data_IF_935007450060
#
_entry.id   IF_935007450060
#
_cell.length_a   1.000
_cell.length_b   1.000
_cell.length_c   1.000
_cell.angle_alpha   90.00
_cell.angle_beta   90.00
_cell.angle_gamma   90.00
#
_symmetry.space_group_name_H-M   'P 1'
#
loop_
_entity.id
_entity.type
_entity.pdbx_description
1 polymer ?
#
# COMPACT_ATOMS: atom_id res chain seq x y z
N UNK A 1 2.03 -31.58 27.17
CA UNK A 1 0.97 -31.51 26.27
C UNK A 1 1.00 -30.22 25.95
N UNK A 2 1.70 -29.84 24.80
CA UNK A 2 2.02 -28.37 24.08
C UNK A 2 1.20 -28.26 22.89
N UNK A 3 0.64 -27.74 22.56
CA UNK A 3 -0.81 -27.66 22.17
C UNK A 3 -0.51 -27.19 20.21
N UNK A 4 -1.15 -27.68 19.54
CA UNK A 4 -1.27 -27.58 18.08
C UNK A 4 -1.09 -25.86 17.81
N UNK A 5 0.00 -24.98 17.39
CA UNK A 5 -0.23 -24.20 17.18
C UNK A 5 -1.15 -23.70 15.94
N UNK A 6 -1.85 -22.81 15.89
CA UNK A 6 -2.83 -23.17 14.98
C UNK A 6 -2.31 -22.96 13.59
N UNK A 7 -2.42 -24.06 12.51
CA UNK A 7 -2.13 -23.53 11.76
C UNK A 7 -3.20 -23.00 10.71
N UNK A 8 -3.10 -21.81 10.68
CA UNK A 8 -4.00 -20.68 10.15
C UNK A 8 -3.82 -21.08 8.57
N UNK A 9 -4.56 -21.80 7.96
CA UNK A 9 -4.46 -22.06 6.34
C UNK A 9 -4.05 -21.04 5.80
N UNK A 10 -2.74 -20.72 5.28
CA UNK A 10 -2.56 -19.73 4.45
C UNK A 10 -3.16 -19.49 2.86
N UNK A 11 -4.17 -18.31 2.74
CA UNK A 11 -4.70 -18.78 1.15
C UNK A 11 -3.90 -18.22 -0.08
N UNK A 12 -4.16 -19.39 -0.68
CA UNK A 12 -3.56 -18.78 -2.19
C UNK A 12 -4.72 -17.18 -2.73
N UNK A 13 -3.65 -15.78 -2.72
CA UNK A 13 -4.74 -14.94 -3.50
C UNK A 13 -4.78 -15.53 -4.55
N UNK A 14 -6.23 -15.04 -5.34
CA UNK A 14 -6.40 -15.31 -6.39
C UNK A 14 -5.68 -13.80 -7.32
N UNK A 15 -5.29 -14.09 -8.78
CA UNK A 15 -3.75 -13.54 -9.60
C UNK A 15 -4.53 -11.72 -9.42
N UNK A 16 -6.09 -11.51 -9.50
CA UNK A 16 -6.33 -10.31 -9.39
C UNK A 16 -5.76 -9.56 -7.65
N UNK A 17 -5.78 -9.85 -7.24
CA UNK A 17 -5.31 -9.58 -5.49
C UNK A 17 -3.75 -9.63 -5.36
N UNK A 18 -2.77 -9.84 -6.70
CA UNK A 18 -1.35 -9.90 -6.55
C UNK A 18 -1.03 -8.90 -7.09
N UNK A 19 0.38 -8.57 -6.86
CA UNK A 19 0.71 -7.12 -7.01
C UNK A 19 1.70 -6.99 -8.82
N UNK A 20 0.82 -6.10 -9.82
CA UNK A 20 0.92 -6.47 -11.07
C UNK A 20 2.69 -6.53 -11.40
N UNK A 21 3.50 -7.31 -11.77
CA UNK A 21 4.84 -7.25 -12.20
C UNK A 21 5.04 -6.11 -12.67
N UNK A 22 6.27 -5.19 -11.97
CA UNK A 22 6.82 -4.36 -12.79
C UNK A 22 7.92 -4.38 -13.27
N UNK A 23 8.19 -3.93 -14.38
CA UNK A 23 9.60 -4.00 -15.41
C UNK A 23 10.66 -3.74 -14.30
N UNK A 24 11.50 -3.69 -14.33
CA UNK A 24 12.91 -3.20 -14.03
C UNK A 24 13.17 -1.60 -15.11
N UNK A 25 12.88 -1.78 -15.95
CA UNK A 25 12.72 -0.54 -17.28
C UNK A 25 11.88 0.34 -16.72
N UNK A 26 10.65 -0.06 -16.34
CA UNK A 26 9.66 0.96 -15.81
C UNK A 26 10.30 1.46 -14.75
N UNK A 27 10.81 0.88 -13.32
CA UNK A 27 11.27 1.13 -12.33
C UNK A 27 12.15 2.31 -12.33
N UNK A 28 13.24 1.65 -13.20
CA UNK A 28 14.35 2.79 -14.09
C UNK A 28 13.80 3.89 -14.02
N UNK A 29 13.21 4.34 -15.31
CA UNK A 29 12.28 5.41 -15.58
C UNK A 29 11.85 6.02 -15.04
N UNK A 30 11.01 5.76 -13.72
CA UNK A 30 10.14 5.74 -12.08
C UNK A 30 11.51 6.54 -11.88
N UNK A 31 11.85 5.99 -10.98
CA UNK A 31 13.23 6.43 -10.34
C UNK A 31 14.19 7.65 -10.63
N UNK A 32 14.41 7.58 -12.22
CA UNK A 32 14.90 9.19 -12.70
C UNK A 32 13.60 10.16 -12.44
N UNK A 33 12.78 9.74 -12.94
CA UNK A 33 11.52 11.03 -13.21
C UNK A 33 11.16 11.71 -11.36
N UNK A 34 11.35 10.61 -10.43
CA UNK A 34 11.23 11.17 -9.34
C UNK A 34 11.81 11.92 -8.72
N UNK A 35 13.48 11.29 -9.16
CA UNK A 35 14.39 12.51 -8.74
C UNK A 35 14.57 13.53 -9.18
N UNK A 36 14.42 13.48 -10.62
CA UNK A 36 14.17 15.02 -11.42
C UNK A 36 13.40 15.80 -10.76
N UNK A 37 12.15 15.34 -10.37
CA UNK A 37 10.92 15.76 -9.49
C UNK A 37 11.29 16.71 -7.92
N UNK A 38 12.37 15.72 -7.00
CA UNK A 38 12.14 15.99 -6.31
C UNK A 38 13.59 17.54 -6.20
N UNK A 39 14.11 17.32 -7.39
CA UNK A 39 15.66 18.70 -7.17
C UNK A 39 14.35 19.41 -8.05
N UNK A 40 13.45 19.25 -8.83
CA UNK A 40 13.07 20.68 -9.33
C UNK A 40 11.86 21.47 -7.89
N UNK A 41 11.29 20.60 -6.95
CA UNK A 41 10.57 21.30 -5.72
C UNK A 41 11.67 21.54 -4.89
N UNK A 42 13.11 20.61 -4.86
CA UNK A 42 13.64 21.54 -3.92
C UNK A 42 13.87 22.85 -3.97
N UNK A 43 14.41 23.35 -5.47
CA UNK A 43 14.84 24.35 -6.01
C UNK A 43 14.07 25.62 -5.96
N UNK A 44 12.40 25.01 -6.10
CA UNK A 44 11.40 26.00 -5.89
C UNK A 44 11.19 26.61 -7.55
N UNK A 45 11.59 25.98 -8.69
CA UNK A 45 11.19 25.88 -9.64
C UNK A 45 9.92 25.85 -10.14
N UNK A 46 9.31 26.86 -11.14
CA UNK A 46 8.25 27.03 -11.69
C UNK A 46 7.94 25.70 -12.62
N UNK A 47 8.92 24.71 -12.79
CA UNK A 47 8.52 24.13 -13.53
C UNK A 47 8.07 22.55 -12.76
N UNK A 48 8.63 22.92 -11.31
CA UNK A 48 7.94 21.84 -10.44
C UNK A 48 6.33 21.47 -10.81
N UNK A 49 5.26 22.29 -11.00
CA UNK A 49 3.80 21.78 -10.98
C UNK A 49 3.66 21.12 -11.70
N UNK A 50 4.14 21.35 -13.29
CA UNK A 50 3.88 21.05 -14.67
C UNK A 50 4.19 19.21 -14.93
N UNK A 51 5.88 19.82 -14.05
CA UNK A 51 6.38 17.92 -14.18
C UNK A 51 5.71 17.03 -13.18
N UNK A 52 4.66 17.31 -12.00
CA UNK A 52 4.27 16.42 -10.76
C UNK A 52 3.22 16.35 -12.17
N UNK A 53 2.57 17.59 -12.55
CA UNK A 53 1.63 16.80 -13.18
C UNK A 53 1.20 15.79 -14.38
N UNK A 54 2.51 15.72 -15.05
CA UNK A 54 2.55 15.19 -15.83
C UNK A 54 3.04 13.58 -15.27
N UNK A 55 3.62 13.55 -14.30
CA UNK A 55 3.78 12.17 -13.16
C UNK A 55 2.70 11.74 -13.37
N UNK A 56 1.76 12.88 -12.52
CA UNK A 56 0.35 11.76 -12.18
C UNK A 56 -0.53 11.44 -13.20
N UNK A 57 -0.57 12.52 -14.29
CA UNK A 57 -1.44 11.57 -15.60
C UNK A 57 -0.32 10.43 -16.54
N UNK A 58 0.79 10.20 -16.10
CA UNK A 58 1.38 9.09 -16.60
C UNK A 58 1.18 7.63 -15.63
N UNK A 59 1.14 7.84 -14.47
CA UNK A 59 0.93 7.22 -13.24
C UNK A 59 -0.84 6.75 -12.61
N UNK A 60 -1.27 7.38 -12.90
CA UNK A 60 -2.58 7.78 -12.41
C UNK A 60 -2.54 8.39 -10.91
N UNK A 61 -2.36 8.48 -10.34
CA UNK A 61 -1.95 9.13 -9.12
C UNK A 61 -2.21 10.95 -9.09
N UNK A 62 -2.54 11.17 -7.45
CA UNK A 62 -2.37 12.58 -7.42
C UNK A 62 -1.52 12.84 -6.42
N UNK A 63 -0.04 12.88 -6.57
CA UNK A 63 1.12 13.20 -5.90
C UNK A 63 1.17 14.63 -5.31
N UNK A 64 1.55 15.50 -5.06
CA UNK A 64 1.79 16.77 -4.68
C UNK A 64 3.06 16.72 -4.49
N UNK A 65 3.91 17.75 -4.45
CA UNK A 65 5.17 18.66 -4.01
C UNK A 65 5.68 17.91 -2.96
N UNK A 66 4.82 17.90 -1.86
CA UNK A 66 5.39 17.57 -0.73
C UNK A 66 5.65 15.98 -0.61
N UNK A 67 4.93 15.23 -1.44
CA UNK A 67 5.47 13.59 -1.22
C UNK A 67 6.61 13.30 -1.98
N UNK A 68 7.06 14.29 -3.06
CA UNK A 68 8.48 13.91 -3.39
C UNK A 68 9.85 14.67 -2.47
N UNK A 69 9.50 15.34 -1.68
CA UNK A 69 10.17 16.01 -0.96
C UNK A 69 10.36 15.26 0.77
N UNK A 70 9.54 14.54 1.34
CA UNK A 70 9.13 13.47 2.37
C UNK A 70 9.82 11.81 1.94
N UNK A 71 9.61 11.74 0.64
CA UNK A 71 10.33 10.55 0.34
C UNK A 71 11.38 10.54 -0.16
N UNK A 72 12.08 11.46 -0.14
CA UNK A 72 13.50 11.77 -0.29
C UNK A 72 13.92 11.89 1.57
N UNK A 73 13.42 11.96 2.28
CA UNK A 73 14.00 12.11 3.65
C UNK A 73 14.04 10.96 4.70
N UNK A 74 12.58 9.81 3.77
CA UNK A 74 12.17 8.55 4.64
C UNK A 74 12.19 7.14 3.76
N UNK A 75 11.81 6.69 2.05
CA UNK A 75 11.88 5.89 2.00
C UNK A 75 12.75 5.71 0.75
N UNK A 76 13.45 5.33 0.24
CA UNK A 76 14.28 4.79 -1.13
C UNK A 76 13.55 4.84 -2.12
N UNK A 77 13.90 5.63 -3.24
CA UNK A 77 13.78 6.46 -4.45
C UNK A 77 12.84 4.76 -5.42
N UNK A 78 13.76 3.73 -5.16
CA UNK A 78 13.07 2.42 -6.08
C UNK A 78 11.56 2.46 -5.28
N UNK A 79 10.73 2.42 -4.25
CA UNK A 79 9.85 1.92 -3.29
C UNK A 79 9.22 3.50 -3.78
N UNK A 80 9.43 4.27 -3.77
CA UNK A 80 8.62 5.37 -4.08
C UNK A 80 8.18 4.72 -6.20
N UNK A 81 9.18 4.75 -6.52
CA UNK A 81 9.02 4.14 -8.07
C UNK A 81 7.92 3.22 -8.32
N UNK A 82 8.21 1.80 -7.17
CA UNK A 82 6.95 0.91 -7.30
C UNK A 82 6.02 0.57 -7.15
N UNK A 83 5.49 2.12 -6.40
CA UNK A 83 4.50 2.56 -5.95
C UNK A 83 3.67 2.99 -7.14
N UNK A 84 4.59 4.22 -7.34
CA UNK A 84 3.63 5.51 -8.71
C UNK A 84 3.72 4.27 -10.16
N UNK A 85 4.58 3.25 -10.03
CA UNK A 85 4.26 2.20 -11.11
C UNK A 85 2.98 1.09 -11.07
N UNK A 86 2.62 1.22 -10.07
CA UNK A 86 1.37 -0.13 -9.89
C UNK A 86 0.31 1.22 -10.07
N UNK A 87 -1.16 0.80 -10.80
CA UNK A 87 -1.74 1.36 -10.50
C UNK A 87 -3.23 1.52 -9.78
N UNK A 88 -3.53 2.74 -9.57
CA UNK A 88 -4.57 2.81 -8.03
C UNK A 88 -5.19 1.44 -8.00
N UNK A 89 -5.26 0.95 -6.89
CA UNK A 89 -5.69 0.10 -6.43
C UNK A 89 -7.29 0.03 -6.05
N UNK A 90 -8.19 -0.79 -6.97
CA UNK A 90 -9.70 -0.48 -7.45
C UNK A 90 -9.82 -1.56 -6.67
N UNK A 91 -11.29 -1.48 -5.68
CA UNK A 91 -12.20 -2.31 -5.02
C UNK A 91 -12.11 -3.61 -5.94
N UNK A 92 -12.23 -4.83 -5.57
CA UNK A 92 -11.89 -6.10 -6.27
C UNK A 92 -13.19 -6.87 -5.88
N UNK A 93 -14.18 -6.97 -6.45
CA UNK A 93 -15.87 -7.26 -6.28
C UNK A 93 -15.58 -8.60 -6.10
N UNK A 94 -16.04 -8.82 -4.60
CA UNK A 94 -16.64 -10.29 -3.65
C UNK A 94 -15.39 -10.75 -3.30
N UNK A 95 -14.38 -9.50 -2.49
CA UNK A 95 -12.75 -10.37 -1.57
C UNK A 95 -13.68 -10.87 -0.62
N UNK A 96 -12.82 -12.10 -0.19
CA UNK A 96 -13.63 -13.22 0.64
C UNK A 96 -12.68 -12.44 2.06
N UNK A 97 -13.73 -13.04 3.64
CA UNK A 97 -12.87 -12.84 4.36
C UNK A 97 -11.30 -13.62 4.69
N UNK A 98 -11.40 -14.60 3.92
CA UNK A 98 -10.16 -15.15 3.93
C UNK A 98 -9.02 -14.73 3.18
N UNK A 99 -9.06 -14.17 2.33
CA UNK A 99 -8.53 -12.94 1.18
C UNK A 99 -8.08 -12.62 1.81
N UNK A 100 -9.18 -11.18 2.85
CA UNK A 100 -8.52 -10.17 3.69
C UNK A 100 -7.48 -10.61 4.57
N UNK A 101 -7.93 -11.44 5.32
CA UNK A 101 -6.97 -11.90 5.96
C UNK A 101 -5.23 -12.11 6.30
N UNK A 102 -5.71 -12.87 4.71
CA UNK A 102 -4.31 -13.36 4.20
C UNK A 102 -3.56 -11.87 4.01
N UNK A 103 -4.38 -10.78 3.04
CA UNK A 103 -3.69 -9.21 2.90
C UNK A 103 -3.01 -8.99 4.06
N UNK A 104 -3.95 -8.99 5.11
CA UNK A 104 -3.31 -8.04 6.20
C UNK A 104 -2.08 -9.07 6.97
N UNK A 105 -2.31 -10.40 6.59
CA UNK A 105 -0.90 -11.40 7.48
C UNK A 105 0.12 -10.88 6.24
N UNK A 106 0.00 -10.57 5.28
CA UNK A 106 1.55 -10.32 4.13
C UNK A 106 1.98 -8.97 4.50
N UNK A 107 0.95 -8.20 5.06
CA UNK A 107 1.34 -6.52 5.72
C UNK A 107 1.85 -7.30 6.99
N UNK A 108 1.62 -7.29 7.68
CA UNK A 108 1.93 -7.75 9.19
C UNK A 108 3.37 -8.51 9.18
N UNK A 109 3.88 -9.43 8.41
CA UNK A 109 5.12 -9.82 8.14
C UNK A 109 6.05 -8.94 7.36
N UNK A 110 5.70 -7.71 7.21
CA UNK A 110 6.69 -6.67 6.63
C UNK A 110 7.24 -7.13 5.18
N UNK A 111 5.99 -8.14 4.41
CA UNK A 111 6.59 -8.09 2.97
C UNK A 111 7.03 -7.04 2.18
N UNK A 112 7.99 -7.02 0.93
CA UNK A 112 8.44 -5.99 0.28
C UNK A 112 7.11 -5.66 -0.54
N UNK A 113 6.01 -6.09 -0.65
CA UNK A 113 4.55 -6.08 -1.17
C UNK A 113 3.80 -5.00 -0.47
N UNK A 114 4.28 -5.34 1.30
CA UNK A 114 3.02 -4.36 2.13
C UNK A 114 2.66 -3.50 1.74
N UNK A 115 3.00 -2.32 0.99
CA UNK A 115 2.41 -1.36 0.96
C UNK A 115 1.52 -1.45 -0.34
N UNK A 116 1.62 -2.20 -1.09
CA UNK A 116 0.17 -2.56 -1.93
C UNK A 116 -0.63 -3.25 -0.99
N UNK A 117 -0.28 -4.42 -0.94
CA UNK A 117 -1.64 -5.24 -0.10
C UNK A 117 -2.12 -4.11 1.34
N UNK A 118 -1.52 -3.18 1.45
CA UNK A 118 -2.58 -2.01 2.48
C UNK A 118 -3.39 -1.16 1.76
N UNK A 119 -2.60 -1.21 0.55
CA UNK A 119 -3.58 0.27 -0.15
C UNK A 119 -4.83 -1.13 -0.83
N UNK A 120 -4.93 -1.97 -1.06
CA UNK A 120 -5.70 -3.17 -1.70
C UNK A 120 -6.61 -3.00 -0.33
N UNK A 121 -5.93 -3.44 0.93
CA UNK A 121 -7.11 -3.46 2.15
C UNK A 121 -7.81 -1.84 2.01
N UNK A 122 -7.67 -1.00 1.95
CA UNK A 122 -7.82 0.33 1.95
C UNK A 122 -9.27 0.51 1.34
N UNK A 123 -8.72 0.07 -0.25
CA UNK A 123 -9.90 -0.07 -1.44
C UNK A 123 -10.94 -0.59 -1.00
N UNK A 124 -10.86 -1.83 -0.40
CA UNK A 124 -11.92 -2.95 -0.39
C UNK A 124 -12.85 -2.85 0.87
N UNK A 125 -11.76 -2.19 1.75
CA UNK A 125 -12.42 -2.15 3.20
C UNK A 125 -13.02 -0.51 3.45
N UNK A 126 -13.96 -0.43 3.79
CA UNK A 126 -14.35 1.28 3.95
C UNK A 126 -14.27 1.52 4.98
N UNK A 127 -13.71 0.85 6.01
CA UNK A 127 -13.34 2.06 7.18
C UNK A 127 -12.09 3.08 6.68
N UNK A 128 -12.72 4.41 7.14
CA UNK A 128 -11.29 4.98 7.65
C UNK A 128 -10.65 4.70 8.56
N UNK A 129 -9.32 4.25 7.99
CA UNK A 129 -8.29 3.79 8.61
C UNK A 129 -7.81 2.22 8.94
N UNK A 130 -8.40 1.88 8.41
CA UNK A 130 -8.16 0.08 8.22
C UNK A 130 -6.47 0.26 8.64
N UNK A 131 -5.52 0.70 7.55
CA UNK A 131 -4.04 1.19 8.07
C UNK A 131 -3.52 1.04 9.43
N UNK A 132 -4.72 2.04 10.31
CA UNK A 132 -4.18 2.46 11.79
C UNK A 132 -4.70 1.65 12.64
N UNK A 133 -5.58 0.62 12.44
CA UNK A 133 -5.20 -0.52 13.32
C UNK A 133 -4.38 -1.75 12.89
N UNK A 134 -3.67 -1.34 12.00
CA UNK A 134 -2.73 -2.91 11.86
C UNK A 134 -0.97 -1.44 12.35
N UNK A 135 -0.85 -0.32 11.94
CA UNK A 135 0.42 0.59 12.46
C UNK A 135 0.30 1.05 14.60
N UNK A 136 -0.73 1.60 14.42
CA UNK A 136 -1.46 2.18 15.33
C UNK A 136 -2.48 0.88 16.55
N UNK A 137 -2.64 -0.50 16.75
CA UNK A 137 -3.50 -0.88 17.57
C UNK A 137 -4.24 -0.15 18.34
N UNK A 138 -5.16 0.23 18.94
CA UNK A 138 -5.89 0.48 20.17
C UNK A 138 -5.54 -0.80 20.78
N UNK A 139 -5.66 -0.36 22.90
CA UNK A 139 -4.33 -1.15 23.58
C UNK A 139 -5.42 -3.02 23.02
N UNK A 140 -6.55 -3.05 22.92
CA UNK A 140 -6.75 -4.20 22.65
C UNK A 140 -6.87 -5.07 21.50
N UNK A 141 -6.11 -4.87 20.59
CA UNK A 141 -5.79 -5.50 19.53
C UNK A 141 -3.89 -5.12 19.17
N UNK A 142 -3.29 -4.93 20.29
CA UNK A 142 -1.87 -4.42 20.02
C UNK A 142 -0.89 -6.06 19.52
N UNK A 143 -1.63 -7.35 19.83
CA UNK A 143 -1.41 -8.63 19.74
C UNK A 143 -2.27 -9.05 18.81
N UNK A 144 -3.12 -8.41 18.02
CA UNK A 144 -4.24 -9.63 17.26
C UNK A 144 -4.00 -10.07 16.15
N UNK A 145 -4.35 -10.95 16.13
CA UNK A 145 -4.47 -12.15 14.60
C UNK A 145 -4.89 -11.05 13.64
N UNK A 146 -4.46 -11.76 12.33
CA UNK A 146 -4.85 -11.03 11.12
C UNK A 146 -6.08 -10.97 11.25
N UNK A 147 -6.94 -12.24 11.43
CA UNK A 147 -8.30 -12.18 12.00
C UNK A 147 -9.08 -11.42 12.40
N UNK A 148 -8.72 -11.27 14.02
CA UNK A 148 -9.11 -10.33 14.62
C UNK A 148 -9.27 -8.75 13.98
N UNK A 149 -7.90 -8.57 13.60
CA UNK A 149 -8.16 -6.83 13.00
C UNK A 149 -8.73 -7.30 11.13
N UNK A 150 -9.34 -8.20 10.92
CA UNK A 150 -10.04 -8.49 9.77
C UNK A 150 -11.60 -7.97 10.25
N UNK A 151 -11.99 -8.76 11.25
CA UNK A 151 -13.60 -8.98 11.99
C UNK A 151 -13.93 -7.58 12.21
N UNK A 152 -12.71 -7.03 13.06
CA UNK A 152 -12.97 -5.57 13.60
C UNK A 152 -13.54 -4.11 12.36
N UNK A 153 -12.19 -4.66 11.18
CA UNK A 153 -12.54 -3.70 10.15
C UNK A 153 -13.97 -4.00 9.38
N UNK A 154 -14.35 -5.03 9.57
CA UNK A 154 -15.73 -5.47 8.86
C UNK A 154 -16.97 -5.07 9.53
N UNK A 155 -16.91 -5.19 11.08
CA UNK A 155 -17.60 -5.04 12.17
C UNK A 155 -18.23 -3.91 12.33
N UNK A 156 -16.77 -2.85 12.12
CA UNK A 156 -17.75 -1.08 12.10
C UNK A 156 -17.99 -0.71 10.76
N UNK A 157 -18.53 -1.32 9.76
CA UNK A 157 -18.94 -1.44 8.46
C UNK A 157 -20.86 -1.43 8.82
N UNK A 158 -21.06 -1.90 10.17
CA UNK A 158 -22.73 -1.68 10.40
C UNK A 158 -23.22 -0.34 10.51
N UNK A 159 -24.20 0.35 10.04
CA UNK A 159 -24.74 1.30 10.52
C UNK A 159 -25.19 1.35 11.96
#
# INVERSE_FOLDING_TARGET
>A
MSEPVDIVRAVDLRPELLPPPVSRQRLDELSCEIDRIAALVADRSEDADDAIRAFNAMTGHDYEAFDFIEYYGSSNVEEFAREAARPACLPVAGITRDELVEIVRRVLVASPESDYYLRLLEANVPHPGVSGLIFHPPEDLQDASAEEIVDEAVNLTRP
#
